data_IF_569549130639
#
_entry.id   IF_569549130639
#
_cell.length_a   1.000
_cell.length_b   1.000
_cell.length_c   1.000
_cell.angle_alpha   90.00
_cell.angle_beta   90.00
_cell.angle_gamma   90.00
#
_symmetry.space_group_name_H-M   'P 1'
#
loop_
_entity.id
_entity.type
_entity.pdbx_description
1 polymer ?
#
# COMPACT_ATOMS: atom_id res chain seq x y z
N UNK A 1 -6.95 9.06 -6.62
CA UNK A 1 -6.60 7.93 -6.11
C UNK A 1 -6.15 6.65 -6.69
N UNK A 2 -4.94 6.31 -7.39
CA UNK A 2 -4.22 5.55 -8.08
C UNK A 2 -4.97 3.84 -7.11
N UNK A 3 -4.87 3.83 -6.14
CA UNK A 3 -5.30 2.34 -5.77
C UNK A 3 -3.63 1.69 -5.86
N UNK A 4 -2.62 1.68 -5.50
CA UNK A 4 -1.73 1.08 -5.25
C UNK A 4 -1.53 -0.73 -5.05
N UNK A 5 -2.81 -0.58 -4.80
CA UNK A 5 -2.65 -2.43 -3.66
C UNK A 5 -2.25 -3.62 -4.74
N UNK A 6 -1.95 -3.24 -6.12
CA UNK A 6 -1.61 -4.37 -7.57
C UNK A 6 0.13 -4.37 -7.41
N UNK A 7 0.95 -3.51 -6.54
CA UNK A 7 2.12 -3.73 -6.23
C UNK A 7 2.39 -5.00 -5.42
N UNK A 8 1.62 -5.45 -4.57
CA UNK A 8 1.73 -6.70 -3.48
C UNK A 8 0.70 -7.41 -3.56
N UNK A 9 -0.66 -7.34 -4.47
CA UNK A 9 -1.76 -7.75 -4.56
C UNK A 9 -2.00 -8.75 -5.93
N UNK A 10 -1.28 -8.52 -6.70
CA UNK A 10 -1.55 -9.08 -8.36
C UNK A 10 -0.13 -9.49 -9.22
N UNK A 11 -0.40 -10.50 -9.45
CA UNK A 11 0.60 -11.40 -10.14
C UNK A 11 1.57 -9.60 -11.12
N UNK A 12 1.12 -9.01 -11.82
CA UNK A 12 1.54 -7.93 -12.82
C UNK A 12 0.95 -6.61 -11.88
N UNK A 13 1.89 -5.10 -11.78
CA UNK A 13 1.10 -4.54 -10.85
C UNK A 13 1.08 -3.26 -12.06
N UNK A 14 -0.09 -2.03 -11.68
CA UNK A 14 -0.74 -1.29 -12.41
C UNK A 14 0.36 -0.72 -13.33
N UNK A 15 1.77 -0.56 -12.55
CA UNK A 15 2.78 0.36 -13.01
C UNK A 15 3.56 -1.09 -14.10
N UNK A 16 4.25 -1.77 -13.87
CA UNK A 16 4.96 -2.92 -14.52
C UNK A 16 3.89 -2.89 -16.17
N UNK A 17 2.66 -3.14 -15.68
CA UNK A 17 1.43 -3.07 -16.86
C UNK A 17 1.77 -2.05 -17.99
N UNK A 18 2.00 -0.74 -17.23
CA UNK A 18 1.63 0.49 -18.06
C UNK A 18 2.88 0.53 -18.70
N UNK A 19 3.98 0.14 -17.94
CA UNK A 19 5.30 0.20 -18.71
C UNK A 19 5.40 -1.17 -19.46
N UNK A 20 4.86 -2.15 -19.95
CA UNK A 20 4.57 -2.97 -20.99
C UNK A 20 4.03 -2.60 -21.95
N UNK A 21 2.65 -1.47 -21.98
CA UNK A 21 1.97 -1.11 -22.47
C UNK A 21 2.81 0.05 -23.56
N UNK A 22 3.29 0.79 -22.42
CA UNK A 22 4.38 1.36 -23.36
C UNK A 22 5.24 1.16 -24.30
N UNK A 23 5.98 0.09 -24.38
CA UNK A 23 6.98 -0.67 -24.60
C UNK A 23 6.66 -1.56 -25.90
N UNK A 24 4.97 -1.54 -25.97
CA UNK A 24 4.76 -2.56 -26.90
C UNK A 24 5.15 -4.42 -26.35
N UNK A 25 5.16 -4.32 -25.08
CA UNK A 25 5.70 -5.88 -24.82
C UNK A 25 4.03 -6.12 -24.43
N UNK A 26 4.24 -7.77 -24.52
CA UNK A 26 2.99 -8.57 -24.15
C UNK A 26 2.34 -8.16 -22.23
N UNK A 27 1.44 -7.85 -22.37
CA UNK A 27 1.04 -7.55 -20.99
C UNK A 27 0.91 -8.86 -19.58
N UNK A 28 1.25 -8.45 -18.48
CA UNK A 28 1.68 -9.23 -17.73
C UNK A 28 -0.07 -9.87 -16.99
N UNK A 29 -0.10 -10.68 -16.43
CA UNK A 29 -1.76 -11.38 -15.59
C UNK A 29 -2.10 -10.27 -14.67
N UNK A 30 -3.30 -9.62 -14.65
CA UNK A 30 -3.77 -9.41 -13.97
C UNK A 30 -4.62 -10.02 -12.46
N UNK A 31 -4.45 -11.29 -12.41
CA UNK A 31 -5.08 -12.03 -11.86
C UNK A 31 -4.38 -11.70 -10.04
N UNK A 32 -4.86 -11.68 -9.64
CA UNK A 32 -4.60 -11.47 -7.29
C UNK A 32 -3.64 -12.67 -7.15
N UNK A 33 -3.12 -12.35 -6.56
CA UNK A 33 -1.68 -13.28 -5.93
C UNK A 33 -2.32 -13.29 -4.50
N UNK A 34 -3.06 -13.25 -4.24
CA UNK A 34 -3.96 -13.03 -3.03
C UNK A 34 -5.33 -13.51 -2.52
N UNK A 35 -6.18 -14.64 -1.86
CA UNK A 35 -7.56 -13.96 -2.03
C UNK A 35 -8.08 -12.40 -1.51
N UNK A 36 -7.25 -12.04 -0.34
CA UNK A 36 -7.64 -10.62 -0.11
C UNK A 36 -6.82 -9.78 -0.06
N UNK A 37 -6.81 -8.23 0.00
CA UNK A 37 -5.91 -7.25 -0.42
C UNK A 37 -6.48 -6.16 0.30
N UNK A 38 -6.16 -5.37 0.98
CA UNK A 38 -6.07 -4.21 1.11
C UNK A 38 -5.50 -3.25 1.27
N UNK A 39 -5.36 -1.71 0.53
CA UNK A 39 -4.39 -0.87 0.63
C UNK A 39 -5.30 0.46 1.63
N UNK A 40 -4.57 0.99 2.49
CA UNK A 40 -4.78 2.57 3.02
C UNK A 40 -3.39 3.45 2.71
N UNK A 41 -4.12 4.42 2.35
CA UNK A 41 -3.24 5.74 2.50
C UNK A 41 -2.71 6.13 3.60
N UNK A 42 -1.23 6.46 3.70
CA UNK A 42 -0.84 7.84 4.52
C UNK A 42 -0.88 8.90 4.58
N UNK A 43 -2.00 9.09 5.10
CA UNK A 43 -1.97 10.81 5.32
C UNK A 43 -2.16 10.96 6.77
N UNK A 44 -0.81 11.91 7.06
CA UNK A 44 -0.29 12.57 8.49
C UNK A 44 -1.96 13.27 8.80
N UNK A 45 -1.84 13.21 10.26
CA UNK A 45 -2.75 14.06 11.11
C UNK A 45 -2.44 15.31 11.34
N UNK A 46 -2.88 16.51 12.09
CA UNK A 46 -2.81 17.36 12.64
C UNK A 46 -2.68 17.42 13.90
N UNK A 47 -1.16 17.40 14.97
CA UNK A 47 -0.13 17.83 13.97
C UNK A 47 0.51 16.76 13.24
N UNK A 48 1.39 17.11 12.14
CA UNK A 48 1.91 16.07 11.23
C UNK A 48 2.55 14.91 11.92
N UNK A 49 2.66 13.87 12.33
CA UNK A 49 3.81 12.86 12.21
C UNK A 49 4.91 12.42 11.05
N UNK A 50 5.59 11.87 11.43
CA UNK A 50 6.69 11.62 10.28
C UNK A 50 6.04 9.98 10.76
N UNK A 51 5.61 9.59 9.32
CA UNK A 51 5.42 7.60 9.67
C UNK A 51 6.65 6.86 9.49
N UNK A 52 7.95 7.53 9.34
CA UNK A 52 9.02 6.81 8.98
C UNK A 52 9.75 6.60 10.61
N UNK A 53 9.35 7.27 11.39
CA UNK A 53 9.47 7.45 12.93
C UNK A 53 8.80 6.10 13.52
N UNK A 54 7.20 5.59 12.94
CA UNK A 54 6.85 4.85 13.73
C UNK A 54 6.60 3.47 12.48
N UNK A 55 7.70 3.01 11.53
CA UNK A 55 7.27 2.14 10.85
C UNK A 55 7.23 0.84 11.23
N UNK A 56 8.68 0.60 12.56
CA UNK A 56 8.42 -0.13 13.44
C UNK A 56 7.04 -0.80 13.90
N UNK A 57 5.90 0.16 14.23
CA UNK A 57 4.75 -0.20 14.95
C UNK A 57 3.45 -0.70 13.72
N UNK A 58 3.91 -0.80 12.34
CA UNK A 58 3.36 -1.33 11.27
C UNK A 58 3.76 -2.82 10.84
N UNK A 59 5.10 -3.43 11.69
CA UNK A 59 5.67 -4.27 10.93
C UNK A 59 4.39 -5.74 11.62
N UNK A 60 3.71 -6.39 10.30
CA UNK A 60 2.96 -7.41 10.22
C UNK A 60 3.42 -8.04 9.16
N UNK A 61 3.87 -9.62 9.42
CA UNK A 61 3.99 -10.60 7.95
C UNK A 61 3.21 -10.04 6.95
N UNK A 62 2.00 -9.90 6.94
CA UNK A 62 1.44 -9.67 5.63
C UNK A 62 1.04 -8.75 5.41
N UNK A 63 1.73 -7.27 5.90
CA UNK A 63 1.78 -5.69 5.95
C UNK A 63 3.29 -4.89 4.80
N UNK A 64 3.08 -4.79 4.05
CA UNK A 64 4.05 -3.62 3.28
C UNK A 64 3.73 -2.34 3.35
N UNK A 65 4.84 -1.66 3.85
CA UNK A 65 4.53 -0.14 3.83
C UNK A 65 5.85 0.41 2.71
N UNK A 66 4.89 1.52 1.79
CA UNK A 66 5.55 2.09 1.11
C UNK A 66 5.84 3.90 1.27
N UNK A 67 6.60 4.14 1.34
CA UNK A 67 6.90 5.86 1.64
C UNK A 67 7.17 6.48 0.24
N UNK A 68 6.72 7.76 0.30
CA UNK A 68 6.82 8.23 -1.39
C UNK A 68 8.17 9.30 -1.01
N UNK A 69 8.95 9.33 0.29
CA UNK A 69 9.99 10.19 0.79
C UNK A 69 9.54 11.60 0.49
N UNK A 70 8.04 12.12 0.99
CA UNK A 70 7.63 12.85 0.66
C UNK A 70 7.85 13.48 2.78
N UNK A 71 8.05 15.05 2.36
CA UNK A 71 7.84 15.64 4.13
C UNK A 71 6.76 15.40 4.41
N UNK A 72 6.36 15.49 5.58
CA UNK A 72 4.85 15.23 5.88
C UNK A 72 3.84 16.42 6.24
N UNK A 73 3.00 16.61 6.21
CA UNK A 73 2.10 18.11 6.32
C UNK A 73 0.79 17.05 6.15
N UNK A 74 -0.52 18.46 6.74
CA UNK A 74 -1.47 17.87 7.15
C UNK A 74 -2.32 17.49 5.74
N UNK A 75 -2.66 16.30 5.85
CA UNK A 75 -3.79 15.86 4.23
C UNK A 75 -2.97 15.67 3.54
N UNK A 76 -1.51 16.10 3.53
CA UNK A 76 -0.46 15.50 2.45
C UNK A 76 -0.57 13.73 2.59
N UNK A 77 -0.97 13.01 1.39
CA UNK A 77 -0.14 11.65 1.43
C UNK A 77 0.98 11.42 0.61
N UNK A 78 1.60 10.85 2.29
CA UNK A 78 2.95 10.62 2.20
C UNK A 78 3.46 9.19 2.07
N UNK A 79 2.80 8.18 1.91
CA UNK A 79 2.76 6.74 1.46
C UNK A 79 1.57 6.46 1.66
N UNK A 80 1.48 4.71 1.41
CA UNK A 80 0.54 3.83 1.83
C UNK A 80 1.29 2.21 2.68
N UNK A 81 -0.05 1.82 2.93
CA UNK A 81 0.29 0.13 3.85
C UNK A 81 -0.39 -0.32 2.62
N UNK A 82 0.09 -1.94 2.75
CA UNK A 82 -0.99 -3.42 2.06
C UNK A 82 -1.10 -4.31 2.85
N UNK A 83 -2.15 -4.72 3.04
CA UNK A 83 -2.54 -6.20 3.67
C UNK A 83 -2.49 -6.69 2.69
N UNK A 84 -1.83 -8.37 2.91
CA UNK A 84 -2.48 -9.34 1.87
C UNK A 84 -2.94 -10.84 2.95
N UNK A 85 -4.16 -11.17 1.93
CA UNK A 85 -4.19 -12.23 2.95
C UNK A 85 -5.03 -13.41 2.63
N UNK A 86 -6.03 -14.72 3.12
CA UNK A 86 -7.36 -15.20 2.70
C UNK A 86 -8.40 -14.48 3.24
N UNK A 87 -8.95 -13.40 3.57
CA UNK A 87 -9.81 -13.42 3.94
C UNK A 87 -9.99 -11.55 4.27
N UNK A 88 -11.15 -10.79 3.53
CA UNK A 88 -11.24 -9.51 3.49
C UNK A 88 -11.24 -8.67 4.75
N UNK A 89 -11.61 -9.25 5.73
CA UNK A 89 -12.12 -9.02 7.39
C UNK A 89 -10.93 -8.69 7.95
N UNK A 90 -9.97 -9.74 8.10
CA UNK A 90 -8.47 -9.82 8.27
C UNK A 90 -7.72 -9.15 8.24
N UNK A 91 -7.85 -8.69 6.48
CA UNK A 91 -6.78 -7.86 5.85
C UNK A 91 -7.30 -6.53 6.31
N UNK A 92 -8.25 -6.29 5.87
CA UNK A 92 -8.52 -4.62 6.40
C UNK A 92 -8.22 -4.16 7.93
N UNK A 93 -8.73 -5.16 8.75
CA UNK A 93 -8.35 -4.75 10.03
C UNK A 93 -6.28 -4.98 10.07
N UNK A 94 -5.90 -5.45 9.87
CA UNK A 94 -4.20 -5.46 9.33
C UNK A 94 -3.92 -4.17 9.04
N UNK A 95 -4.35 -3.80 7.72
CA UNK A 95 -4.35 -2.45 6.72
C UNK A 95 -4.35 -1.71 7.67
N UNK A 96 -5.51 -1.33 8.22
CA UNK A 96 -6.04 -0.47 9.37
C UNK A 96 -5.18 -0.03 10.43
N UNK A 97 -4.86 -1.09 11.11
CA UNK A 97 -4.05 -1.26 11.98
C UNK A 97 -2.50 -0.33 12.18
N UNK A 98 -2.67 -0.85 10.65
CA UNK A 98 -0.65 -0.64 10.62
C UNK A 98 -0.84 1.17 9.74
N UNK A 99 -2.09 1.25 9.50
CA UNK A 99 -2.27 2.78 9.26
C UNK A 99 -1.98 3.79 10.35
N UNK A 100 -3.13 3.15 11.12
CA UNK A 100 -3.25 3.91 12.31
C UNK A 100 -1.94 4.10 13.50
N UNK A 101 -1.10 3.21 13.23
CA UNK A 101 -0.31 2.83 14.64
C UNK A 101 1.35 3.95 13.86
N UNK A 102 1.10 4.37 13.03
CA UNK A 102 2.07 5.43 11.93
C UNK A 102 1.99 6.79 11.72
N UNK A 103 0.67 7.22 12.55
CA UNK A 103 0.22 8.45 12.54
C UNK A 103 -0.64 8.90 11.34
#
# INVERSE_FOLDING_TARGET
NSGHWTIDGAVTSQFENHLRAVLDWPLGSTEPSWPAVTMFNLIPGDPPVDPRDRVASALQADVRVHLYDKTPRPGRKVGHVTATGGDQETVRAHAAAAAASMG
#
